data_IF_399205843083
#
_entry.id   IF_399205843083
#
_cell.length_a   1.000
_cell.length_b   1.000
_cell.length_c   1.000
_cell.angle_alpha   90.00
_cell.angle_beta   90.00
_cell.angle_gamma   90.00
#
_symmetry.space_group_name_H-M   'P 1'
#
loop_
_entity.id
_entity.type
_entity.pdbx_description
1 polymer ?
#
# COMPACT_ATOMS: atom_id res chain seq x y z
N UNK A 1 -22.35 19.81 -72.90
CA UNK A 1 -22.49 19.25 -71.80
C UNK A 1 -21.47 18.49 -70.73
N UNK A 2 -20.97 19.58 -70.34
CA UNK A 2 -19.49 18.89 -69.16
C UNK A 2 -19.51 20.26 -68.97
N UNK A 3 -19.81 20.60 -67.56
CA UNK A 3 -19.73 21.61 -66.20
C UNK A 3 -20.61 21.60 -65.74
N UNK A 4 -21.08 21.20 -64.52
CA UNK A 4 -22.06 20.65 -63.70
C UNK A 4 -22.26 20.17 -62.18
N UNK A 5 -20.90 19.33 -62.37
CA UNK A 5 -20.96 18.19 -61.22
C UNK A 5 -19.94 18.34 -60.37
N UNK A 6 -19.44 19.43 -60.60
CA UNK A 6 -17.70 19.80 -59.67
C UNK A 6 -17.87 20.95 -58.25
N UNK A 7 -19.35 21.47 -58.43
CA UNK A 7 -19.33 22.86 -57.22
C UNK A 7 -20.73 22.23 -56.04
N UNK A 8 -20.92 21.02 -56.39
CA UNK A 8 -21.85 20.83 -55.16
C UNK A 8 -20.94 19.92 -54.01
N UNK A 9 -19.78 19.58 -54.17
CA UNK A 9 -18.86 18.59 -53.57
C UNK A 9 -17.71 19.76 -52.16
N UNK A 10 -17.94 20.76 -53.00
CA UNK A 10 -17.19 22.09 -52.26
C UNK A 10 -17.53 22.70 -51.32
N UNK A 11 -18.98 22.53 -51.33
CA UNK A 11 -19.23 23.34 -50.06
C UNK A 11 -20.15 22.47 -48.69
N UNK A 12 -19.94 21.41 -48.56
CA UNK A 12 -19.56 20.13 -47.54
C UNK A 12 -18.41 20.26 -46.89
N UNK A 13 -17.31 20.85 -47.17
CA UNK A 13 -16.19 20.85 -46.16
C UNK A 13 -15.56 22.26 -45.64
N UNK A 14 -16.53 23.21 -45.99
CA UNK A 14 -16.39 24.28 -45.30
C UNK A 14 -16.97 25.01 -44.28
N UNK A 15 -18.19 23.95 -44.08
CA UNK A 15 -19.81 24.51 -42.76
C UNK A 15 -19.42 24.01 -41.26
N UNK A 16 -18.06 22.80 -41.22
CA UNK A 16 -18.09 22.48 -39.51
C UNK A 16 -16.53 22.98 -38.91
N UNK A 17 -15.87 24.09 -39.86
CA UNK A 17 -15.10 24.99 -38.43
C UNK A 17 -16.18 26.07 -38.35
N UNK A 18 -15.68 26.19 -37.06
CA UNK A 18 -16.95 26.94 -36.08
C UNK A 18 -17.86 26.11 -35.40
N UNK A 19 -17.27 24.97 -34.71
CA UNK A 19 -17.75 25.60 -33.40
C UNK A 19 -16.11 24.53 -32.40
N UNK A 20 -14.75 25.30 -32.44
CA UNK A 20 -14.52 24.76 -30.82
C UNK A 20 -14.67 25.39 -29.86
N UNK A 21 -15.73 24.64 -28.98
CA UNK A 21 -15.74 25.37 -27.50
C UNK A 21 -14.58 24.96 -27.29
N UNK A 22 -13.31 25.88 -27.32
CA UNK A 22 -12.52 25.99 -26.32
C UNK A 22 -12.30 25.99 -24.83
N UNK A 23 -12.53 24.99 -24.83
CA UNK A 23 -12.38 23.86 -23.15
C UNK A 23 -11.96 25.43 -22.43
N UNK A 24 -13.52 26.00 -21.23
CA UNK A 24 -14.07 26.52 -20.58
C UNK A 24 -12.66 27.50 -19.95
N UNK A 25 -12.22 28.49 -19.75
CA UNK A 25 -11.54 28.63 -18.65
C UNK A 25 -11.86 28.61 -17.19
N UNK A 26 -11.44 27.74 -16.39
CA UNK A 26 -11.95 27.51 -15.01
C UNK A 26 -11.88 28.13 -13.39
N UNK A 27 -10.70 29.18 -14.15
CA UNK A 27 -10.71 30.33 -12.78
C UNK A 27 -10.50 31.83 -13.19
N UNK A 28 -10.29 32.30 -12.21
CA UNK A 28 -9.38 34.09 -12.66
C UNK A 28 -10.95 34.59 -13.44
N UNK A 29 -10.39 36.02 -14.06
CA UNK A 29 -10.84 36.91 -14.21
C UNK A 29 -11.84 36.32 -15.33
N UNK A 30 -11.42 34.71 -16.20
CA UNK A 30 -11.77 34.71 -17.13
C UNK A 30 -12.86 33.86 -17.08
N UNK A 31 -13.03 33.41 -15.61
CA UNK A 31 -14.25 32.70 -15.09
C UNK A 31 -14.98 33.70 -13.98
N UNK A 32 -14.84 34.94 -14.27
CA UNK A 32 -15.80 35.55 -13.47
C UNK A 32 -15.03 36.11 -12.00
N UNK A 33 -13.86 35.68 -11.76
CA UNK A 33 -13.10 35.31 -10.39
C UNK A 33 -13.20 34.13 -10.06
N UNK A 34 -14.12 32.82 -10.34
CA UNK A 34 -13.88 31.76 -9.91
C UNK A 34 -12.49 30.92 -9.43
N UNK A 35 -12.58 30.55 -7.92
CA UNK A 35 -11.20 30.17 -7.63
C UNK A 35 -11.29 28.78 -8.53
N UNK A 36 -9.86 27.84 -8.15
CA UNK A 36 -9.63 26.77 -8.48
C UNK A 36 -9.90 25.91 -7.65
N UNK A 37 -10.59 24.64 -7.67
CA UNK A 37 -11.26 23.68 -6.76
C UNK A 37 -9.48 22.86 -6.10
N UNK A 38 -9.85 22.65 -4.86
CA UNK A 38 -8.51 21.74 -4.74
C UNK A 38 -7.32 22.42 -4.05
N UNK A 39 -7.33 24.03 -3.85
CA UNK A 39 -6.03 24.98 -3.61
C UNK A 39 -5.37 25.10 -4.28
N UNK A 40 -5.47 24.96 -5.87
CA UNK A 40 -4.82 25.05 -6.96
C UNK A 40 -4.39 26.06 -7.21
N UNK A 41 -3.02 26.78 -7.89
CA UNK A 41 -3.27 27.51 -8.58
C UNK A 41 -3.86 28.20 -9.86
N UNK A 42 -4.81 29.35 -9.78
CA UNK A 42 -5.24 29.89 -11.21
C UNK A 42 -4.15 30.67 -11.96
N UNK A 43 -3.54 30.35 -13.24
CA UNK A 43 -2.82 30.90 -13.72
C UNK A 43 -3.01 32.45 -14.76
N UNK A 44 -2.08 32.73 -14.91
CA UNK A 44 -2.55 34.04 -15.96
C UNK A 44 -3.67 34.16 -17.46
N UNK A 45 -3.54 33.00 -17.29
CA UNK A 45 -4.92 32.27 -18.47
C UNK A 45 -5.95 31.43 -18.22
N UNK A 46 -6.28 31.51 -16.75
CA UNK A 46 -7.48 31.56 -16.21
C UNK A 46 -8.09 29.60 -16.20
N UNK A 47 -6.34 29.01 -15.70
CA UNK A 47 -6.52 27.63 -15.78
C UNK A 47 -5.78 27.05 -14.13
N UNK A 48 -6.27 25.97 -13.67
CA UNK A 48 -6.18 25.63 -12.90
C UNK A 48 -4.94 24.36 -12.50
N UNK A 49 -3.88 24.53 -12.02
CA UNK A 49 -2.84 23.35 -11.84
C UNK A 49 -1.89 24.03 -10.88
N UNK A 50 -0.78 23.26 -10.28
CA UNK A 50 0.14 23.05 -9.38
C UNK A 50 1.57 23.27 -9.47
N UNK A 51 1.96 23.69 -11.16
CA UNK A 51 3.74 23.55 -11.42
C UNK A 51 3.81 25.24 -11.66
N UNK A 52 5.17 25.51 -11.56
CA UNK A 52 5.10 26.94 -11.94
C UNK A 52 4.60 27.78 -12.89
N UNK A 53 3.86 27.32 -13.92
CA UNK A 53 3.49 27.50 -15.09
C UNK A 53 1.80 28.26 -14.93
N UNK A 54 1.13 27.72 -13.54
CA UNK A 54 -0.11 27.92 -13.11
C UNK A 54 0.39 28.82 -11.77
N UNK A 55 1.45 28.90 -11.17
CA UNK A 55 1.64 29.64 -9.58
C UNK A 55 2.57 30.58 -9.61
N UNK A 56 3.08 30.60 -11.42
CA UNK A 56 4.23 31.55 -11.36
C UNK A 56 3.77 33.23 -11.45
N UNK A 57 4.84 33.72 -11.80
CA UNK A 57 4.67 35.57 -12.18
C UNK A 57 3.19 35.29 -13.33
N UNK A 58 2.31 36.52 -12.94
CA UNK A 58 1.15 36.26 -13.57
C UNK A 58 -0.24 35.63 -12.99
N UNK A 59 -0.10 34.66 -12.34
CA UNK A 59 -1.08 33.55 -11.09
C UNK A 59 -1.91 34.66 -11.11
N UNK A 60 -3.43 34.62 -11.18
CA UNK A 60 -4.52 35.52 -10.60
C UNK A 60 -4.56 35.11 -9.52
N UNK A 61 -4.76 33.96 -8.97
CA UNK A 61 -5.60 33.40 -7.60
C UNK A 61 -4.57 32.23 -7.17
N UNK A 62 -4.64 32.08 -5.63
CA UNK A 62 -4.01 30.52 -5.21
C UNK A 62 -2.25 30.81 -5.59
N UNK A 63 -1.51 31.57 -5.98
CA UNK A 63 -0.26 31.43 -6.30
C UNK A 63 1.19 31.09 -5.43
N UNK A 64 0.62 30.60 -4.27
CA UNK A 64 1.71 29.82 -3.62
C UNK A 64 1.05 28.73 -2.75
N UNK A 65 1.12 27.70 -3.91
CA UNK A 65 1.13 26.29 -3.40
C UNK A 65 2.25 25.83 -1.99
N UNK A 66 1.58 25.59 -0.98
CA UNK A 66 2.27 25.05 0.03
C UNK A 66 1.00 24.37 0.65
N UNK A 67 0.86 22.70 -0.42
CA UNK A 67 -0.41 21.64 0.00
C UNK A 67 -0.74 21.65 1.50
N UNK A 68 -1.50 22.02 2.05
CA UNK A 68 -1.77 22.13 4.02
C UNK A 68 -1.30 23.46 4.40
N UNK A 69 -1.30 24.63 4.00
CA UNK A 69 -0.88 26.18 4.34
C UNK A 69 -3.24 26.71 4.94
N UNK A 70 -2.50 27.40 5.67
CA UNK A 70 -3.95 28.35 6.24
C UNK A 70 -3.44 28.81 7.63
N UNK A 71 -4.77 29.39 8.08
CA UNK A 71 -4.68 30.47 8.69
C UNK A 71 -3.96 31.97 8.33
N UNK A 72 -3.52 32.52 9.06
CA UNK A 72 -2.91 33.72 8.99
C UNK A 72 -1.62 34.03 7.92
N UNK A 73 -0.86 33.01 7.72
CA UNK A 73 0.39 32.57 6.90
C UNK A 73 -0.18 32.40 5.63
N UNK A 74 -1.87 32.12 5.34
CA UNK A 74 -2.06 31.70 4.29
C UNK A 74 -3.05 32.53 3.80
N UNK A 75 -3.10 33.66 4.55
CA UNK A 75 -4.14 34.89 3.86
C UNK A 75 -6.01 34.60 4.33
N UNK A 76 -5.66 33.86 5.74
CA UNK A 76 -7.14 33.79 6.39
C UNK A 76 -7.54 32.01 5.81
N UNK A 77 -6.93 31.52 5.10
CA UNK A 77 -7.57 30.32 4.17
C UNK A 77 -7.82 28.88 5.33
N UNK A 78 -8.94 28.65 4.88
CA UNK A 78 -9.31 27.24 5.31
C UNK A 78 -8.98 25.48 4.92
N UNK A 79 -8.99 24.74 6.13
CA UNK A 79 -7.96 23.61 5.49
C UNK A 79 -9.08 23.29 4.73
N UNK A 80 -8.70 22.29 3.59
CA UNK A 80 -9.58 21.53 2.87
C UNK A 80 -10.15 20.31 4.36
N UNK A 81 -10.97 19.59 3.83
CA UNK A 81 -11.78 18.63 4.53
C UNK A 81 -12.27 18.73 5.93
N UNK A 82 -12.26 20.18 6.39
CA UNK A 82 -12.74 20.18 7.74
C UNK A 82 -11.54 20.08 8.46
N UNK A 83 -10.41 19.63 8.33
CA UNK A 83 -8.90 19.45 8.87
C UNK A 83 -8.80 21.27 9.90
N UNK A 84 -7.93 20.48 11.03
CA UNK A 84 -7.45 21.83 11.90
C UNK A 84 -6.03 22.58 11.55
N UNK A 85 -6.57 23.85 11.90
CA UNK A 85 -5.40 24.90 11.25
C UNK A 85 -4.65 25.10 12.58
N UNK A 86 -3.36 24.67 12.43
CA UNK A 86 -2.38 24.67 13.74
C UNK A 86 -2.24 26.08 14.08
N UNK A 87 -1.48 26.84 14.46
CA UNK A 87 -0.64 27.75 15.43
C UNK A 87 0.25 28.59 13.96
N UNK A 88 0.82 27.36 13.58
CA UNK A 88 2.00 27.64 12.20
C UNK A 88 0.99 27.63 11.39
N UNK A 89 0.39 27.69 11.37
CA UNK A 89 -0.57 27.83 9.54
C UNK A 89 -0.75 26.24 8.62
N UNK A 90 -0.60 25.01 9.42
CA UNK A 90 -0.38 23.83 8.56
C UNK A 90 -2.11 23.23 9.05
N UNK A 91 -2.29 22.59 8.32
CA UNK A 91 -3.60 21.90 7.86
C UNK A 91 -3.15 20.50 8.90
N UNK A 92 -4.41 19.65 9.63
CA UNK A 92 -4.40 18.56 9.78
C UNK A 92 -5.06 17.57 10.69
N UNK A 93 -5.34 16.53 11.61
CA UNK A 93 -6.18 16.34 12.42
C UNK A 93 -5.69 15.65 13.92
N UNK A 94 -4.63 16.29 14.08
CA UNK A 94 -3.64 15.41 15.80
C UNK A 94 -4.27 17.06 16.54
N UNK A 95 -2.82 16.73 17.82
CA UNK A 95 -3.10 17.45 18.64
C UNK A 95 -2.90 18.47 18.74
N UNK A 96 -1.26 18.38 17.34
CA UNK A 96 -0.36 19.16 17.53
C UNK A 96 -1.40 20.46 16.12
N UNK A 97 -2.28 20.53 15.76
CA UNK A 97 -2.94 21.20 14.73
C UNK A 97 -4.17 21.26 15.23
N UNK A 98 -4.67 20.73 16.13
CA UNK A 98 -5.95 20.92 17.00
C UNK A 98 -5.91 21.55 17.97
N UNK A 99 -4.94 21.56 18.86
CA UNK A 99 -4.62 22.04 20.18
C UNK A 99 -4.56 23.94 20.34
N UNK A 100 -4.19 24.28 21.37
CA UNK A 100 -4.11 25.49 21.88
C UNK A 100 -3.48 26.09 20.78
N UNK A 101 -3.92 27.00 21.03
CA UNK A 101 -2.77 27.94 19.38
C UNK A 101 -3.47 27.84 17.44
N UNK A 102 -4.59 26.55 18.23
CA UNK A 102 -5.30 27.01 16.35
C UNK A 102 -6.18 27.35 16.15
N UNK A 103 -6.09 27.95 15.02
CA UNK A 103 -6.33 29.35 14.13
C UNK A 103 -7.49 29.08 13.12
N UNK A 104 -8.26 28.10 13.26
CA UNK A 104 -9.29 27.66 12.24
C UNK A 104 -9.79 26.20 12.22
N UNK A 105 -11.62 25.63 12.09
CA UNK A 105 -11.40 24.45 11.78
C UNK A 105 -11.06 23.78 13.42
N UNK A 106 -10.87 24.77 14.45
CA UNK A 106 -10.47 23.75 15.66
C UNK A 106 -11.42 22.42 16.54
N UNK A 107 -12.23 22.21 15.41
CA UNK A 107 -13.31 21.00 16.37
C UNK A 107 -13.86 20.64 14.62
N UNK A 108 -13.80 19.27 14.39
CA UNK A 108 -15.04 18.21 15.31
C UNK A 108 -13.99 16.69 16.06
N UNK A 109 -14.59 16.55 16.70
CA UNK A 109 -14.18 15.20 17.57
C UNK A 109 -14.08 13.94 17.57
N UNK A 110 -12.99 13.23 17.20
CA UNK A 110 -13.28 12.26 18.43
C UNK A 110 -11.54 12.41 19.96
N UNK A 111 -12.37 12.16 20.62
CA UNK A 111 -11.36 11.98 22.05
C UNK A 111 -11.78 12.85 23.02
N UNK A 112 -12.73 13.88 23.45
CA UNK A 112 -12.39 14.78 24.28
C UNK A 112 -13.43 13.97 25.21
N UNK A 113 -13.20 14.08 26.20
CA UNK A 113 -14.45 13.50 27.44
C UNK A 113 -13.87 14.78 28.96
N UNK A 114 -14.69 14.14 29.56
CA UNK A 114 -14.45 14.86 31.22
C UNK A 114 -15.19 16.22 31.66
N UNK A 115 -14.50 16.87 32.15
CA UNK A 115 -14.80 18.21 33.03
C UNK A 115 -14.98 19.38 31.41
N UNK A 116 -14.01 19.28 30.78
CA UNK A 116 -13.29 20.06 29.45
C UNK A 116 -14.42 19.66 28.60
N UNK A 117 -15.18 18.76 28.96
CA UNK A 117 -16.06 18.41 27.36
C UNK A 117 -17.88 18.27 27.78
N UNK A 118 -17.98 18.92 29.12
CA UNK A 118 -18.77 18.57 29.60
C UNK A 118 -19.94 17.93 30.45
N UNK A 119 -18.77 17.17 30.90
CA UNK A 119 -18.75 15.89 31.62
C UNK A 119 -19.13 14.38 30.56
N UNK A 120 -18.81 14.51 29.17
CA UNK A 120 -18.72 13.75 27.92
C UNK A 120 -18.41 12.55 28.25
N UNK A 121 -18.92 11.53 28.30
CA UNK A 121 -17.62 10.06 28.32
C UNK A 121 -17.50 9.41 27.44
N UNK A 122 -15.97 9.25 27.59
CA UNK A 122 -15.10 8.28 26.26
C UNK A 122 -15.76 7.29 25.51
N UNK A 123 -16.17 7.33 24.05
CA UNK A 123 -16.63 6.23 23.92
C UNK A 123 -15.92 4.72 23.54
N UNK A 124 -16.40 3.48 23.64
CA UNK A 124 -15.61 2.13 23.77
C UNK A 124 -14.85 2.04 24.83
N UNK A 125 -15.48 3.38 26.29
CA UNK A 125 -14.86 2.33 27.57
C UNK A 125 -13.55 3.39 27.67
N UNK A 126 -12.92 3.47 26.72
CA UNK A 126 -11.94 4.35 26.97
C UNK A 126 -11.64 5.39 28.18
N UNK A 127 -10.57 5.33 29.09
CA UNK A 127 -10.47 6.24 30.23
C UNK A 127 -10.22 7.23 29.61
N UNK A 128 -10.68 8.48 30.30
CA UNK A 128 -10.84 9.88 30.41
C UNK A 128 -9.44 10.25 31.15
N UNK A 129 -8.38 10.70 30.50
CA UNK A 129 -7.37 11.73 31.08
C UNK A 129 -7.51 12.75 32.08
N UNK A 130 -6.81 13.08 32.92
CA UNK A 130 -7.00 13.81 33.65
C UNK A 130 -6.95 15.38 32.95
N UNK A 131 -6.50 15.41 31.73
CA UNK A 131 -6.60 16.73 30.71
C UNK A 131 -8.05 16.79 29.90
N UNK A 132 -8.85 15.48 30.05
CA UNK A 132 -10.19 15.32 29.36
C UNK A 132 -10.30 14.52 27.76
N UNK A 133 -9.25 13.69 27.64
CA UNK A 133 -9.37 12.97 26.73
C UNK A 133 -9.18 11.47 26.60
N UNK A 134 -9.53 10.80 25.91
CA UNK A 134 -10.18 9.33 25.74
C UNK A 134 -8.55 8.67 25.18
N UNK A 135 -8.31 7.35 25.93
CA UNK A 135 -7.42 6.94 25.63
C UNK A 135 -6.84 5.50 26.86
N UNK A 136 -6.60 4.43 26.08
CA UNK A 136 -6.10 3.17 26.94
C UNK A 136 -4.95 3.03 27.85
N UNK A 137 -3.77 4.15 27.43
CA UNK A 137 -2.77 4.28 28.06
C UNK A 137 -2.66 4.39 29.51
N UNK A 138 -1.34 4.21 30.26
CA UNK A 138 -1.61 4.94 31.77
C UNK A 138 -1.40 6.42 31.98
N UNK A 139 -1.21 6.90 30.87
CA UNK A 139 -1.24 8.21 31.03
C UNK A 139 -2.49 8.78 31.08
N UNK A 140 -3.54 8.21 30.30
CA UNK A 140 -5.59 8.03 30.52
C UNK A 140 -6.02 7.78 31.91
N UNK A 141 -5.84 6.43 32.09
CA UNK A 141 -6.17 5.56 33.31
C UNK A 141 -5.64 5.77 34.36
N UNK A 142 -4.18 6.76 34.34
CA UNK A 142 -3.88 6.37 36.04
C UNK A 142 -4.10 7.68 36.76
N UNK A 143 -3.12 8.09 37.67
CA UNK A 143 -3.51 9.32 38.52
C UNK A 143 -4.24 10.34 37.89
N UNK A 144 -5.69 10.97 38.61
CA UNK A 144 -5.85 11.90 38.06
C UNK A 144 -7.05 11.68 36.23
N UNK A 145 -7.32 10.30 36.40
CA UNK A 145 -8.17 10.38 35.36
C UNK A 145 -9.77 10.62 35.86
N UNK A 146 -10.65 10.86 34.77
CA UNK A 146 -11.49 11.87 35.14
C UNK A 146 -12.86 10.82 35.18
N UNK A 147 -12.88 9.73 34.10
CA UNK A 147 -13.88 8.72 33.89
C UNK A 147 -13.68 7.99 33.10
N UNK A 148 -14.41 6.72 33.60
CA UNK A 148 -13.86 5.33 32.95
C UNK A 148 -12.15 4.64 33.46
N UNK A 149 -11.62 5.40 34.37
CA UNK A 149 -10.37 5.13 34.71
C UNK A 149 -10.02 3.72 35.39
N UNK A 150 -10.92 2.56 35.08
CA UNK A 150 -10.71 1.44 35.13
C UNK A 150 -11.29 0.44 34.35
N UNK A 151 -10.59 -0.19 33.14
CA UNK A 151 -11.70 -0.53 32.44
C UNK A 151 -12.34 -1.90 32.92
N UNK A 152 -13.48 -1.89 32.60
CA UNK A 152 -14.57 -3.17 32.78
C UNK A 152 -14.23 -3.78 32.11
N UNK A 153 -13.69 -5.08 31.95
CA UNK A 153 -13.61 -5.78 30.93
C UNK A 153 -15.06 -6.85 30.99
N UNK A 154 -15.41 -7.37 30.03
CA UNK A 154 -16.23 -8.36 29.47
C UNK A 154 -16.07 -9.60 30.50
N UNK A 155 -17.45 -10.43 30.62
CA UNK A 155 -17.56 -11.23 32.12
C UNK A 155 -16.28 -12.45 32.05
N UNK A 156 -15.63 -13.03 33.42
CA UNK A 156 -14.61 -13.54 33.38
C UNK A 156 -14.25 -15.15 32.85
N UNK A 157 -13.31 -15.61 32.55
CA UNK A 157 -13.82 -17.27 32.24
C UNK A 157 -12.33 -17.82 34.12
N UNK A 158 -12.34 -18.61 34.47
CA UNK A 158 -11.99 -19.78 35.57
C UNK A 158 -10.33 -19.10 35.42
N UNK A 159 -9.87 -19.44 37.25
CA UNK A 159 -8.36 -19.01 37.21
C UNK A 159 -7.49 -19.87 36.64
N UNK A 160 -6.26 -19.63 36.61
CA UNK A 160 -5.40 -20.97 35.61
C UNK A 160 -4.68 -21.89 36.75
N UNK A 161 -4.72 -23.13 35.86
CA UNK A 161 -3.79 -24.33 35.88
C UNK A 161 -2.75 -23.94 35.90
N UNK A 162 -1.43 -24.71 36.68
CA UNK A 162 0.13 -24.79 36.32
C UNK A 162 0.10 -25.20 35.37
N UNK A 163 1.67 -25.09 34.76
CA UNK A 163 1.82 -24.46 33.29
C UNK A 163 1.52 -26.00 32.23
N UNK A 164 0.50 -25.36 31.57
CA UNK A 164 0.19 -26.43 30.42
C UNK A 164 1.30 -26.94 29.47
N UNK A 165 1.62 -28.49 28.62
CA UNK A 165 2.31 -28.39 27.65
C UNK A 165 1.52 -27.42 26.68
N UNK A 166 2.98 -27.44 25.79
CA UNK A 166 2.15 -25.94 24.32
C UNK A 166 0.73 -26.27 24.09
N UNK A 167 0.11 -25.02 23.63
CA UNK A 167 -1.17 -25.23 23.52
C UNK A 167 -2.04 -25.59 22.30
N UNK A 168 -2.49 -26.22 22.47
CA UNK A 168 -3.03 -26.95 21.03
C UNK A 168 -3.48 -25.82 20.28
N UNK A 169 -3.47 -25.49 19.02
CA UNK A 169 -4.03 -24.93 18.27
C UNK A 169 -5.49 -24.80 18.04
N UNK A 170 -5.83 -23.34 18.28
CA UNK A 170 -7.07 -23.40 18.47
C UNK A 170 -7.80 -23.83 17.09
N UNK A 171 -8.96 -24.05 17.41
CA UNK A 171 -9.88 -25.04 16.05
C UNK A 171 -9.83 -23.63 14.93
N UNK A 172 -9.06 -24.09 13.67
CA UNK A 172 -9.31 -23.06 12.93
C UNK A 172 -10.49 -22.63 12.46
N UNK A 173 -11.30 -21.05 13.01
CA UNK A 173 -12.09 -21.08 11.79
C UNK A 173 -12.38 -20.73 10.51
N UNK A 174 -12.52 -21.81 9.81
CA UNK A 174 -12.43 -21.27 8.03
C UNK A 174 -13.53 -20.73 7.81
N UNK A 175 -12.58 -19.28 8.03
CA UNK A 175 -13.28 -17.75 7.68
C UNK A 175 -12.69 -17.50 6.49
N UNK A 176 -13.37 -17.64 5.21
CA UNK A 176 -13.94 -17.24 4.43
C UNK A 176 -12.48 -16.37 3.67
N UNK A 177 -11.24 -15.63 3.01
CA UNK A 177 -11.03 -14.91 2.79
C UNK A 177 -11.41 -13.25 2.51
N UNK A 178 -12.82 -14.08 1.68
CA UNK A 178 -14.02 -13.03 1.01
C UNK A 178 -14.30 -12.32 2.43
N UNK A 179 -14.13 -12.97 3.79
CA UNK A 179 -15.11 -12.52 4.97
C UNK A 179 -13.79 -11.04 5.78
N UNK A 180 -12.65 -11.48 4.71
CA UNK A 180 -11.42 -10.34 5.38
C UNK A 180 -11.68 -9.42 4.29
N UNK A 181 -11.80 -9.20 2.57
CA UNK A 181 -11.05 -8.43 1.65
C UNK A 181 -12.36 -8.59 0.64
N UNK A 182 -13.19 -7.75 0.87
CA UNK A 182 -13.94 -6.93 -0.17
C UNK A 182 -13.45 -6.61 -1.05
N UNK A 183 -14.01 -6.82 -2.68
CA UNK A 183 -14.08 -5.91 -3.76
C UNK A 183 -13.59 -5.11 -3.73
N UNK A 184 -14.59 -3.68 -2.64
CA UNK A 184 -14.69 -2.32 -2.31
C UNK A 184 -13.08 -1.76 -1.67
N UNK A 185 -12.93 -3.01 -0.72
CA UNK A 185 -11.80 -2.95 0.06
C UNK A 185 -10.66 -3.11 -0.84
N UNK A 186 -10.64 -4.02 -1.52
CA UNK A 186 -9.44 -3.95 -2.59
C UNK A 186 -9.12 -2.96 -4.03
N UNK A 187 -10.47 -2.19 -4.11
CA UNK A 187 -10.40 -1.02 -4.73
C UNK A 187 -9.11 -0.06 -3.83
N UNK A 188 -9.87 0.30 -2.72
CA UNK A 188 -9.02 0.67 -2.05
C UNK A 188 -7.61 1.14 -1.79
N UNK A 189 -7.69 -0.26 -1.51
CA UNK A 189 -5.78 -0.73 -1.14
C UNK A 189 -5.28 -0.71 -2.74
N UNK A 190 -5.84 -0.51 -3.58
CA UNK A 190 -5.34 -0.35 -5.40
C UNK A 190 -5.92 0.69 -6.07
N UNK A 191 -6.18 1.96 -5.61
CA UNK A 191 -6.52 2.73 -6.56
C UNK A 191 -6.35 3.56 -7.95
N UNK A 192 -5.01 3.32 -8.03
CA UNK A 192 -4.50 3.99 -9.25
C UNK A 192 -4.17 2.72 -10.09
N UNK A 193 -4.21 1.43 -9.62
CA UNK A 193 -3.79 0.76 -10.53
C UNK A 193 -4.57 0.24 -12.06
N UNK A 194 -5.79 1.20 -12.06
CA UNK A 194 -6.32 1.33 -13.25
C UNK A 194 -6.07 2.61 -13.95
N UNK A 195 -4.75 3.58 -13.08
CA UNK A 195 -5.00 4.87 -14.12
C UNK A 195 -4.22 4.29 -15.07
N UNK A 196 -4.78 5.30 -16.40
CA UNK A 196 -3.90 5.18 -17.75
C UNK A 196 -2.80 5.19 -18.00
N UNK A 197 -1.98 5.44 -17.13
CA UNK A 197 -0.53 5.45 -16.71
C UNK A 197 0.21 4.14 -16.25
N UNK A 198 -0.53 2.98 -16.01
CA UNK A 198 -0.51 2.12 -15.89
C UNK A 198 -0.66 1.35 -16.51
N UNK A 199 0.71 0.36 -16.33
CA UNK A 199 0.47 -0.86 -17.60
C UNK A 199 -0.26 -2.01 -17.12
N UNK A 200 -0.47 -2.15 -16.17
CA UNK A 200 -1.37 -2.96 -15.62
C UNK A 200 -2.87 -2.83 -15.89
N UNK A 201 -3.38 -1.59 -16.89
CA UNK A 201 -4.90 -1.32 -16.59
C UNK A 201 -5.52 -2.26 -17.03
N UNK A 202 -6.73 -2.41 -16.12
CA UNK A 202 -7.68 -3.64 -15.97
C UNK A 202 -7.35 -5.07 -16.00
N UNK A 203 -5.88 -5.15 -15.98
CA UNK A 203 -5.54 -6.44 -15.51
C UNK A 203 -5.34 -7.46 -14.27
N UNK A 204 -5.67 -6.23 -13.00
CA UNK A 204 -5.50 -6.93 -11.67
C UNK A 204 -6.63 -7.14 -10.93
N UNK A 205 -7.66 -8.04 -11.24
CA UNK A 205 -9.02 -7.96 -10.59
C UNK A 205 -9.25 -8.98 -9.23
N UNK A 206 -9.70 -8.39 -8.64
CA UNK A 206 -10.54 -9.09 -7.19
C UNK A 206 -11.22 -10.28 -7.39
N UNK A 207 -11.63 -10.71 -8.62
CA UNK A 207 -12.29 -12.11 -8.81
C UNK A 207 -11.25 -13.20 -9.23
N UNK A 208 -9.61 -12.23 -9.61
CA UNK A 208 -8.74 -13.01 -10.23
C UNK A 208 -7.67 -13.67 -9.32
N UNK A 209 -7.88 -12.76 -8.13
CA UNK A 209 -7.02 -12.66 -6.43
C UNK A 209 -8.06 -13.96 -6.03
N UNK A 210 -9.09 -13.61 -5.57
CA UNK A 210 -10.16 -14.42 -4.92
C UNK A 210 -9.91 -15.65 -5.46
N UNK A 211 -9.79 -16.39 -6.81
CA UNK A 211 -9.51 -17.28 -7.30
C UNK A 211 -8.56 -17.90 -7.01
N UNK A 212 -7.32 -16.87 -7.47
CA UNK A 212 -5.94 -17.67 -7.07
C UNK A 212 -6.01 -18.18 -5.76
N UNK A 213 -6.10 -17.12 -4.75
CA UNK A 213 -6.28 -17.40 -3.44
C UNK A 213 -6.81 -18.73 -2.63
N UNK A 214 -8.18 -18.99 -3.29
CA UNK A 214 -8.64 -20.42 -2.96
C UNK A 214 -7.69 -21.51 -3.88
N UNK A 215 -7.01 -21.68 -4.63
CA UNK A 215 -5.91 -22.71 -4.77
C UNK A 215 -4.89 -23.01 -3.47
N UNK A 216 -4.58 -21.84 -2.60
CA UNK A 216 -4.02 -21.96 -1.45
C UNK A 216 -4.72 -21.80 0.34
N UNK A 217 -5.41 -22.95 0.20
CA UNK A 217 -6.33 -22.74 1.32
C UNK A 217 -6.15 -22.05 2.51
N UNK A 218 -5.07 -22.13 3.27
CA UNK A 218 -4.13 -21.53 4.36
C UNK A 218 -3.51 -20.11 4.48
N UNK A 219 -3.77 -19.49 2.91
CA UNK A 219 -3.21 -18.41 3.04
C UNK A 219 -4.13 -17.73 3.70
N UNK A 220 -3.91 -16.61 4.32
CA UNK A 220 -5.17 -15.71 5.12
C UNK A 220 -6.22 -16.62 6.02
N UNK A 221 -6.28 -17.66 6.32
CA UNK A 221 -7.05 -18.71 6.57
C UNK A 221 -6.62 -18.94 8.03
N UNK A 222 -5.10 -18.85 8.25
CA UNK A 222 -4.48 -19.48 9.29
C UNK A 222 -4.08 -18.01 10.74
N UNK A 223 -4.30 -19.37 11.77
CA UNK A 223 -4.33 -18.24 13.21
C UNK A 223 -5.27 -17.38 13.05
N UNK A 224 -5.38 -16.39 13.89
CA UNK A 224 -6.38 -15.70 14.28
C UNK A 224 -6.90 -14.50 13.46
N UNK A 225 -8.28 -13.86 13.29
CA UNK A 225 -8.24 -12.60 12.53
C UNK A 225 -7.63 -11.53 12.30
N UNK A 226 -6.79 -11.24 12.94
CA UNK A 226 -5.31 -10.23 12.82
C UNK A 226 -3.96 -10.73 12.55
N UNK A 227 -3.91 -11.91 12.68
CA UNK A 227 -2.82 -12.46 11.65
C UNK A 227 -3.00 -13.07 10.51
N UNK A 228 -4.48 -13.24 9.88
CA UNK A 228 -4.93 -13.05 8.43
C UNK A 228 -5.25 -11.67 8.22
N UNK A 229 -5.48 -11.09 8.48
CA UNK A 229 -5.32 -10.02 8.15
C UNK A 229 -4.06 -8.56 8.16
N UNK A 230 -3.18 -9.51 8.78
CA UNK A 230 -1.59 -8.87 8.65
C UNK A 230 -1.03 -9.63 7.51
N UNK A 231 -1.78 -11.16 7.66
CA UNK A 231 -0.73 -11.98 6.22
C UNK A 231 -1.14 -10.90 4.97
N UNK A 232 -2.79 -11.04 5.02
CA UNK A 232 -3.21 -10.39 3.55
C UNK A 232 -2.28 -8.60 3.25
N UNK A 233 -2.06 -7.86 4.25
CA UNK A 233 -1.38 -6.63 4.81
C UNK A 233 -0.01 -6.54 4.21
N UNK A 234 0.65 -8.10 4.45
CA UNK A 234 2.11 -8.57 4.12
C UNK A 234 2.03 -9.14 2.84
N UNK A 235 1.30 -9.48 2.38
CA UNK A 235 1.31 -9.52 0.55
C UNK A 235 1.48 -8.74 0.25
N UNK A 236 0.20 -7.81 0.14
CA UNK A 236 0.01 -7.05 -0.88
C UNK A 236 0.84 -5.80 -0.82
N UNK A 237 1.57 -5.53 0.80
CA UNK A 237 2.69 -4.61 0.82
C UNK A 237 3.67 -5.08 0.29
N UNK A 238 4.34 -6.17 -0.43
CA UNK A 238 5.30 -6.46 -0.43
C UNK A 238 5.14 -6.59 -2.26
N UNK A 239 4.26 -6.72 -2.88
CA UNK A 239 3.80 -7.18 -4.34
C UNK A 239 3.25 -5.39 -5.06
N UNK A 240 3.02 -5.17 -4.14
CA UNK A 240 2.71 -3.42 -4.69
C UNK A 240 3.99 -2.50 -4.70
N UNK A 241 5.25 -3.52 -3.77
CA UNK A 241 6.32 -2.70 -3.79
C UNK A 241 6.61 -3.22 -5.82
N UNK A 242 6.81 -3.95 -5.65
CA UNK A 242 7.30 -5.05 -7.14
C UNK A 242 6.69 -4.52 -8.29
N UNK A 243 5.37 -4.01 -7.82
CA UNK A 243 4.42 -3.58 -9.38
C UNK A 243 4.31 -2.24 -9.05
N UNK A 244 4.94 -1.27 -8.35
CA UNK A 244 4.72 0.25 -7.75
C UNK A 244 4.85 1.07 -9.13
N UNK A 245 3.76 1.62 -9.45
CA UNK A 245 4.10 3.00 -10.24
C UNK A 245 4.37 4.21 -9.56
N UNK A 246 4.63 4.18 -8.34
CA UNK A 246 4.59 5.50 -7.49
C UNK A 246 6.42 5.99 -7.88
N UNK A 247 5.80 7.33 -7.45
CA UNK A 247 6.85 8.28 -7.45
C UNK A 247 6.55 9.23 -6.11
N UNK A 248 8.05 9.79 -5.70
CA UNK A 248 7.73 10.92 -5.07
C UNK A 248 7.07 12.25 -5.65
N UNK A 249 6.40 12.29 -5.02
CA UNK A 249 5.02 13.70 -5.20
C UNK A 249 3.97 12.65 -6.41
N UNK A 250 3.67 11.72 -6.20
CA UNK A 250 2.85 10.91 -7.05
C UNK A 250 1.58 11.56 -6.33
N UNK A 251 0.17 11.53 -7.08
CA UNK A 251 -1.25 11.96 -6.53
C UNK A 251 -1.07 10.80 -5.65
N UNK A 252 -1.89 11.67 -4.60
CA UNK A 252 -2.49 11.03 -3.04
C UNK A 252 -0.99 9.76 -2.50
N UNK A 253 -0.30 10.05 -3.01
CA UNK A 253 1.45 9.39 -2.13
C UNK A 253 1.95 8.16 -2.74
N UNK A 254 3.19 8.18 -2.84
CA UNK A 254 3.33 7.08 -3.62
C UNK A 254 2.64 5.51 -2.71
N UNK A 255 2.50 5.31 -1.93
CA UNK A 255 1.72 3.95 -1.92
C UNK A 255 0.00 3.91 -1.86
N UNK A 256 -0.63 4.63 -2.91
CA UNK A 256 -1.31 4.39 -3.98
C UNK A 256 -1.43 3.89 -5.47
N UNK A 257 -0.31 3.67 -5.53
CA UNK A 257 0.47 3.06 -6.65
C UNK A 257 0.91 1.63 -6.53
N UNK A 258 0.90 0.74 -5.93
CA UNK A 258 1.23 -0.85 -6.39
C UNK A 258 0.11 -0.89 -7.27
N UNK A 259 0.25 -2.12 -8.00
CA UNK A 259 0.09 -2.98 -8.51
C UNK A 259 -0.07 -2.11 -10.36
N UNK A 260 0.79 -1.27 -10.47
CA UNK A 260 0.58 -0.16 -11.69
C UNK A 260 1.29 -1.18 -12.85
N UNK A 261 2.28 -2.03 -12.35
CA UNK A 261 3.00 -2.74 -13.54
C UNK A 261 2.50 -4.45 -13.74
N UNK A 262 2.24 -5.25 -14.57
CA UNK A 262 2.46 -6.27 -14.86
C UNK A 262 4.15 -7.10 -15.37
N UNK A 263 4.91 -6.39 -15.87
CA UNK A 263 6.12 -7.33 -16.44
C UNK A 263 6.80 -6.05 -15.93
N UNK A 264 8.62 -6.48 -15.55
CA UNK A 264 9.51 -5.97 -15.36
C UNK A 264 9.45 -4.64 -16.41
N UNK A 265 10.14 -3.72 -16.02
CA UNK A 265 10.19 -2.71 -17.40
C UNK A 265 11.50 -2.62 -17.82
N UNK A 266 12.05 -3.08 -18.89
CA UNK A 266 13.25 -2.95 -19.29
C UNK A 266 14.43 -3.87 -18.98
N UNK A 267 13.82 -5.09 -19.43
CA UNK A 267 15.06 -6.28 -18.49
C UNK A 267 16.33 -6.22 -19.00
N UNK A 268 16.93 -6.55 -17.97
CA UNK A 268 18.65 -6.15 -18.71
C UNK A 268 18.90 -7.24 -18.84
N UNK A 269 18.27 -8.82 -19.11
CA UNK A 269 19.05 -10.16 -19.30
C UNK A 269 17.13 -10.98 -19.71
N UNK A 270 17.39 -12.26 -20.17
CA UNK A 270 16.80 -12.96 -20.21
C UNK A 270 16.47 -14.10 -19.08
N UNK A 271 17.30 -13.43 -17.92
CA UNK A 271 17.32 -14.52 -16.67
C UNK A 271 17.34 -15.84 -16.84
N UNK A 272 17.91 -16.32 -17.89
CA UNK A 272 18.06 -17.79 -17.60
C UNK A 272 19.11 -18.03 -17.17
N UNK A 273 19.73 -19.06 -15.86
CA UNK A 273 20.52 -18.94 -15.03
C UNK A 273 20.79 -20.35 -15.84
N UNK A 274 22.05 -20.37 -15.78
CA UNK A 274 23.20 -21.54 -16.46
C UNK A 274 23.07 -22.12 -15.25
N UNK A 275 22.91 -22.17 -13.96
CA UNK A 275 22.89 -23.03 -13.05
C UNK A 275 22.18 -23.95 -12.82
N UNK A 276 20.88 -23.83 -13.31
CA UNK A 276 20.13 -24.64 -12.75
C UNK A 276 19.40 -25.43 -14.06
N UNK A 277 20.04 -25.05 -15.15
CA UNK A 277 19.75 -25.51 -16.78
C UNK A 277 19.25 -27.21 -16.76
N UNK A 278 19.86 -28.10 -15.38
CA UNK A 278 19.87 -29.29 -15.66
C UNK A 278 18.25 -30.05 -14.61
N UNK A 279 17.71 -29.08 -14.40
CA UNK A 279 16.36 -29.06 -13.74
C UNK A 279 15.45 -28.28 -14.62
N UNK A 280 16.15 -27.17 -14.57
CA UNK A 280 14.72 -26.37 -14.92
C UNK A 280 15.33 -25.55 -16.55
N UNK A 281 15.64 -26.18 -17.71
CA UNK A 281 16.40 -25.95 -18.71
C UNK A 281 15.52 -24.63 -19.27
N UNK A 282 16.54 -23.39 -19.81
CA UNK A 282 15.43 -21.99 -20.59
C UNK A 282 14.89 -22.87 -21.75
N UNK A 283 13.82 -22.70 -22.06
CA UNK A 283 13.05 -22.65 -23.47
C UNK A 283 13.83 -21.34 -24.70
N UNK A 284 14.22 -22.50 -25.81
CA UNK A 284 14.20 -21.52 -27.03
C UNK A 284 13.46 -20.23 -27.68
N UNK A 285 14.16 -18.85 -27.52
CA UNK A 285 13.87 -17.90 -27.28
C UNK A 285 12.71 -17.22 -26.42
N UNK A 286 12.47 -18.01 -25.13
CA UNK A 286 11.98 -17.55 -24.05
C UNK A 286 12.58 -17.02 -23.11
N UNK A 287 12.04 -15.88 -22.41
CA UNK A 287 12.74 -15.13 -21.33
C UNK A 287 11.59 -15.40 -19.95
N UNK A 288 12.70 -15.15 -18.64
CA UNK A 288 12.00 -15.08 -17.86
C UNK A 288 12.49 -14.31 -16.41
N UNK A 289 12.28 -12.73 -17.30
CA UNK A 289 12.16 -11.76 -16.95
C UNK A 289 10.93 -11.29 -15.69
N UNK A 290 11.01 -10.70 -14.77
CA UNK A 290 9.75 -10.20 -13.74
C UNK A 290 8.66 -10.13 -14.05
N UNK A 291 7.50 -11.05 -13.93
CA UNK A 291 6.30 -11.28 -14.07
C UNK A 291 5.39 -11.57 -12.95
N UNK A 292 4.22 -10.54 -13.15
CA UNK A 292 2.91 -10.90 -12.08
C UNK A 292 3.30 -9.96 -10.99
N UNK A 293 2.35 -10.30 -9.73
CA UNK A 293 2.70 -9.72 -8.16
C UNK A 293 3.73 -9.61 -7.75
N UNK A 294 4.43 -10.57 -7.47
CA UNK A 294 5.55 -10.44 -7.26
C UNK A 294 6.60 -10.36 -8.02
N UNK A 295 6.64 -10.34 -9.19
CA UNK A 295 7.85 -10.20 -10.16
C UNK A 295 8.56 -11.58 -10.18
N UNK A 296 7.78 -12.38 -10.47
CA UNK A 296 8.11 -13.97 -10.42
C UNK A 296 9.65 -13.94 -11.89
N UNK A 297 10.80 -14.15 -11.90
CA UNK A 297 11.78 -13.93 -12.13
C UNK A 297 13.22 -15.18 -12.38
N UNK A 298 13.56 -15.47 -13.03
CA UNK A 298 14.44 -16.95 -13.43
C UNK A 298 13.48 -18.45 -13.61
N UNK A 299 14.33 -19.00 -14.79
CA UNK A 299 13.89 -20.14 -15.16
C UNK A 299 13.54 -21.02 -14.10
N UNK A 300 14.33 -21.03 -12.72
CA UNK A 300 14.29 -21.73 -11.87
C UNK A 300 13.14 -21.75 -10.94
N UNK A 301 12.51 -20.68 -10.94
CA UNK A 301 11.21 -20.12 -10.23
C UNK A 301 10.13 -20.40 -11.03
N UNK A 302 10.40 -20.11 -12.31
CA UNK A 302 9.11 -20.31 -13.04
C UNK A 302 8.99 -21.65 -13.78
N UNK A 303 9.72 -22.63 -13.37
CA UNK A 303 10.22 -24.21 -13.19
C UNK A 303 9.22 -24.83 -12.03
N UNK A 304 10.11 -24.14 -11.03
CA UNK A 304 9.16 -25.00 -10.09
C UNK A 304 7.81 -24.82 -9.58
N UNK A 305 7.47 -23.12 -10.10
CA UNK A 305 5.97 -22.34 -10.02
C UNK A 305 5.13 -23.02 -11.03
N UNK A 306 5.38 -23.64 -11.89
CA UNK A 306 4.74 -24.58 -13.09
C UNK A 306 4.36 -25.56 -12.55
N UNK A 307 5.15 -26.47 -12.06
CA UNK A 307 5.40 -27.53 -11.51
C UNK A 307 4.17 -28.07 -10.30
N UNK A 308 4.46 -26.55 -9.39
CA UNK A 308 3.52 -26.89 -8.26
C UNK A 308 2.01 -26.65 -8.78
N UNK A 309 1.69 -25.47 -10.12
CA UNK A 309 0.54 -24.95 -9.82
C UNK A 309 -0.13 -26.11 -11.12
N UNK A 310 0.72 -27.08 -11.85
CA UNK A 310 0.49 -28.22 -12.70
C UNK A 310 0.29 -27.10 -14.38
N UNK A 311 0.95 -26.10 -14.39
CA UNK A 311 1.34 -25.02 -15.66
C UNK A 311 2.54 -25.23 -16.02
N UNK A 312 2.95 -25.36 -17.80
CA UNK A 312 3.94 -25.28 -18.07
C UNK A 312 4.46 -24.04 -18.76
N UNK A 313 5.29 -23.33 -17.43
CA UNK A 313 5.45 -21.79 -17.15
C UNK A 313 6.94 -21.94 -17.92
N UNK A 314 7.73 -23.06 -17.73
CA UNK A 314 8.76 -22.93 -18.58
C UNK A 314 8.86 -22.61 -19.97
N UNK A 315 7.54 -23.28 -20.89
CA UNK A 315 8.05 -22.94 -22.22
C UNK A 315 7.04 -21.63 -22.90
N UNK A 316 6.15 -21.67 -21.29
CA UNK A 316 5.00 -20.32 -22.19
C UNK A 316 5.15 -19.60 -20.28
N UNK A 317 6.08 -19.10 -20.29
CA UNK A 317 6.69 -17.73 -18.82
C UNK A 317 5.47 -16.98 -19.24
N UNK A 318 4.98 -16.04 -20.75
CA UNK A 318 4.36 -15.37 -20.93
C UNK A 318 2.41 -15.58 -19.90
N UNK A 319 2.19 -16.67 -20.12
CA UNK A 319 1.14 -17.07 -19.26
C UNK A 319 0.71 -15.84 -17.93
N UNK A 320 2.09 -15.62 -16.92
CA UNK A 320 2.01 -14.91 -16.48
C UNK A 320 1.34 -13.50 -16.12
N UNK A 321 1.61 -13.22 -17.51
CA UNK A 321 1.43 -11.75 -17.94
C UNK A 321 -0.09 -11.53 -18.95
N UNK A 322 -0.31 -12.75 -18.94
CA UNK A 322 -1.37 -12.86 -19.88
C UNK A 322 -2.90 -13.15 -18.90
N UNK A 323 -2.47 -14.04 -18.31
CA UNK A 323 -3.75 -14.68 -17.20
C UNK A 323 -3.68 -13.67 -16.01
N UNK A 324 -4.38 -13.13 -15.49
CA UNK A 324 -4.43 -12.59 -14.13
C UNK A 324 -4.60 -13.70 -12.88
N UNK A 325 -5.28 -15.07 -13.19
CA UNK A 325 -5.52 -16.38 -12.45
C UNK A 325 -4.22 -16.67 -11.99
N UNK A 326 -3.72 -17.05 -13.27
CA UNK A 326 -2.24 -17.59 -13.35
C UNK A 326 -1.31 -16.28 -12.43
N UNK A 327 -1.73 -15.34 -12.87
CA UNK A 327 -0.33 -14.19 -12.32
C UNK A 327 -0.26 -13.86 -10.69
N UNK A 328 -1.66 -14.14 -10.21
CA UNK A 328 -1.63 -14.23 -8.54
C UNK A 328 -1.57 -15.17 -8.52
N UNK A 329 -1.57 -16.75 -8.96
CA UNK A 329 -1.32 -18.04 -8.27
C UNK A 329 0.24 -18.00 -8.18
N UNK A 330 1.24 -17.58 -9.09
CA UNK A 330 2.28 -17.54 -9.42
C UNK A 330 3.22 -16.55 -7.91
N UNK A 331 2.03 -15.51 -7.49
CA UNK A 331 2.86 -14.72 -6.31
C UNK A 331 2.57 -15.23 -5.04
N UNK A 332 1.11 -15.74 -4.88
CA UNK A 332 0.45 -17.39 -4.21
C UNK A 332 1.61 -18.37 -3.73
N UNK A 333 2.15 -18.94 -4.51
CA UNK A 333 3.11 -19.92 -4.88
C UNK A 333 4.33 -19.58 -4.11
N UNK A 334 5.19 -18.29 -4.65
CA UNK A 334 5.87 -17.93 -3.86
C UNK A 334 5.97 -17.76 -2.50
N UNK A 335 5.13 -16.71 -2.22
CA UNK A 335 4.65 -16.93 -0.96
C UNK A 335 4.29 -17.57 0.38
N UNK A 336 3.59 -18.94 0.09
CA UNK A 336 3.52 -20.12 0.40
C UNK A 336 4.51 -21.14 0.53
N UNK A 337 5.69 -20.94 -0.47
CA UNK A 337 6.84 -22.12 -0.62
C UNK A 337 8.23 -21.90 -0.17
N UNK A 338 8.42 -23.03 0.62
CA UNK A 338 9.45 -22.68 1.13
C UNK A 338 10.74 -22.93 0.37
N UNK A 339 11.64 -22.38 0.12
CA UNK A 339 12.72 -22.24 -0.92
C UNK A 339 14.25 -22.35 -0.03
N UNK A 340 14.48 -23.66 1.09
CA UNK A 340 15.59 -24.36 1.66
C UNK A 340 16.71 -23.08 1.01
N UNK A 341 17.94 -22.25 2.00
CA UNK A 341 17.35 -21.98 3.53
C UNK A 341 16.32 -20.83 3.36
N UNK A 342 15.67 -20.66 2.75
CA UNK A 342 14.40 -19.52 3.18
C UNK A 342 13.14 -20.16 3.51
N UNK A 343 12.84 -20.05 4.76
CA UNK A 343 11.51 -20.33 4.69
C UNK A 343 10.52 -19.62 4.13
N UNK A 344 9.19 -20.09 3.72
CA UNK A 344 8.50 -19.66 3.34
C UNK A 344 7.77 -17.88 4.02
N UNK A 345 7.39 -17.22 2.95
CA UNK A 345 6.58 -15.56 3.66
C UNK A 345 5.62 -15.67 4.76
N UNK A 346 4.64 -17.27 4.19
CA UNK A 346 3.70 -17.62 5.10
C UNK A 346 4.00 -18.17 6.70
N UNK A 347 4.43 -18.84 6.41
CA UNK A 347 5.12 -18.92 8.35
C UNK A 347 5.61 -18.00 8.94
N UNK A 348 6.53 -16.73 8.26
CA UNK A 348 7.17 -15.98 8.83
C UNK A 348 5.96 -15.17 9.52
N UNK A 349 4.73 -14.78 8.51
CA UNK A 349 3.94 -13.60 8.93
C UNK A 349 2.79 -14.07 9.60
N UNK A 350 2.79 -15.75 9.86
CA UNK A 350 1.75 -16.60 10.46
C UNK A 350 2.11 -16.81 12.41
N UNK A 351 4.12 -16.89 12.57
CA UNK A 351 4.48 -17.06 13.39
C UNK A 351 4.50 -18.55 13.89
N UNK A 352 4.46 -19.26 12.28
CA UNK A 352 5.58 -20.55 12.46
C UNK A 352 6.48 -20.69 12.21
N UNK A 353 7.66 -19.74 11.39
CA UNK A 353 8.72 -19.51 11.40
C UNK A 353 9.70 -19.36 13.13
N UNK A 354 10.34 -20.44 13.23
CA UNK A 354 11.82 -20.33 14.65
C UNK A 354 13.10 -20.13 13.42
N UNK A 355 13.97 -18.69 13.71
CA UNK A 355 14.88 -18.56 14.06
C UNK A 355 15.62 -19.80 13.94
N UNK A 356 16.97 -20.66 13.50
CA UNK A 356 17.79 -21.35 13.71
C UNK A 356 19.06 -20.67 14.39
N UNK A 357 20.30 -20.71 15.22
CA UNK A 357 21.32 -20.12 15.41
C UNK A 357 21.62 -19.32 14.10
N UNK A 358 22.04 -20.01 12.95
CA UNK A 358 22.50 -19.29 11.97
C UNK A 358 21.49 -17.93 11.73
N UNK A 359 20.20 -18.11 11.68
CA UNK A 359 19.15 -16.94 11.33
C UNK A 359 19.36 -15.57 12.45
N UNK A 360 19.59 -16.06 14.03
CA UNK A 360 19.73 -15.53 15.05
C UNK A 360 21.32 -14.30 14.21
N UNK A 361 22.39 -15.41 14.13
CA UNK A 361 24.06 -14.65 14.29
C UNK A 361 23.42 -13.79 12.89
N UNK A 362 22.88 -14.06 11.75
CA UNK A 362 22.43 -13.08 10.18
C UNK A 362 21.76 -12.29 11.11
N UNK A 363 21.42 -11.81 12.23
CA UNK A 363 20.33 -11.00 12.87
C UNK A 363 19.00 -10.98 12.06
N UNK A 364 18.43 -12.20 11.46
CA UNK A 364 17.19 -12.60 10.41
C UNK A 364 16.03 -12.96 12.14
N UNK A 365 15.31 -12.20 12.26
CA UNK A 365 14.31 -12.19 13.24
C UNK A 365 13.11 -11.89 12.50
N UNK A 366 12.18 -12.92 13.12
CA UNK A 366 10.45 -12.79 12.65
C UNK A 366 10.35 -11.31 12.78
N UNK A 367 9.20 -10.87 11.38
CA UNK A 367 8.29 -9.81 10.73
C UNK A 367 8.63 -9.72 9.39
N UNK A 368 8.17 -8.66 9.55
CA UNK A 368 8.31 -8.11 7.66
C UNK A 368 9.47 -7.80 6.82
N UNK A 369 10.23 -7.34 7.73
CA UNK A 369 11.81 -7.12 7.01
C UNK A 369 12.43 -8.68 7.07
N UNK A 370 12.67 -10.02 7.50
CA UNK A 370 12.98 -11.20 6.92
C UNK A 370 12.08 -11.68 5.64
N UNK A 371 10.67 -11.52 5.60
CA UNK A 371 9.92 -11.25 4.48
C UNK A 371 10.34 -10.36 3.19
N UNK A 372 11.12 -9.36 3.58
CA UNK A 372 11.61 -8.79 2.51
C UNK A 372 13.19 -9.71 2.07
N UNK A 373 14.05 -9.41 3.36
CA UNK A 373 14.93 -10.80 2.79
C UNK A 373 14.68 -11.67 1.91
N UNK A 374 13.70 -13.00 2.09
CA UNK A 374 13.47 -13.42 1.64
C UNK A 374 13.09 -13.55 -0.07
N UNK A 375 12.14 -12.49 -0.49
CA UNK A 375 11.94 -12.06 -1.58
C UNK A 375 13.34 -11.14 -2.21
N UNK A 376 14.17 -10.29 -1.77
CA UNK A 376 15.04 -9.60 -2.65
C UNK A 376 16.15 -9.23 -1.67
N UNK A 377 16.46 -10.32 -0.22
CA UNK A 377 17.69 -9.95 0.61
C UNK A 377 18.81 -9.82 -0.25
N UNK A 378 19.50 -10.23 -0.81
CA UNK A 378 20.68 -10.28 -1.71
C UNK A 378 21.35 -8.84 -2.39
N UNK A 379 20.16 -7.63 -2.97
CA UNK A 379 20.25 -6.68 -2.97
C UNK A 379 19.89 -5.21 -1.95
N UNK A 380 18.94 -5.90 -1.74
CA UNK A 380 18.21 -4.85 -0.86
C UNK A 380 18.66 -4.89 0.75
N UNK A 381 19.39 -5.96 1.54
CA UNK A 381 19.75 -6.18 3.09
C UNK A 381 20.86 -6.51 3.54
N UNK A 382 21.10 -6.35 4.97
CA UNK A 382 22.43 -6.13 5.19
C UNK A 382 23.35 -5.37 4.71
N UNK A 383 22.89 -3.75 4.19
CA UNK A 383 23.51 -2.69 3.71
C UNK A 383 23.36 -0.98 4.49
N UNK A 384 22.38 -1.32 5.43
CA UNK A 384 21.48 -0.09 5.82
C UNK A 384 20.21 0.32 5.60
N UNK A 385 19.79 1.71 5.36
CA UNK A 385 18.72 1.88 4.98
C UNK A 385 18.53 1.47 3.56
N UNK A 386 17.89 1.28 2.79
CA UNK A 386 17.52 1.05 1.72
C UNK A 386 16.13 1.44 1.05
N UNK A 387 15.78 2.85 0.23
CA UNK A 387 14.81 3.29 -0.34
C UNK A 387 13.65 2.27 -1.06
N UNK A 388 14.25 1.02 -1.71
CA UNK A 388 13.15 -0.53 -1.67
C UNK A 388 12.57 -0.98 -0.79
N UNK A 389 13.28 -0.80 0.43
CA UNK A 389 12.92 -1.42 2.06
C UNK A 389 11.91 -1.02 2.62
N UNK A 390 12.48 0.53 2.20
CA UNK A 390 11.05 1.53 2.98
C UNK A 390 10.07 1.71 2.15
N UNK A 391 9.90 1.21 0.83
CA UNK A 391 8.89 1.10 -0.26
C UNK A 391 8.12 0.28 0.09
N UNK A 392 8.83 -0.97 0.42
CA UNK A 392 8.16 -2.17 0.76
C UNK A 392 6.83 -2.00 2.37
N UNK A 393 8.28 -1.35 3.16
CA UNK A 393 7.60 -1.35 4.70
C UNK A 393 6.23 -0.39 4.41
N UNK A 394 6.17 1.03 3.67
CA UNK A 394 5.42 2.51 3.62
C UNK A 394 3.77 1.62 3.39
N UNK A 395 3.88 0.95 2.00
CA UNK A 395 2.93 -0.06 1.37
C UNK A 395 1.94 -0.80 2.81
N UNK A 396 2.78 -1.69 3.88
CA UNK A 396 2.59 -2.50 4.32
C UNK A 396 1.78 -1.60 5.65
N UNK A 397 2.55 -0.63 6.01
CA UNK A 397 1.81 0.20 7.12
C UNK A 397 0.85 0.91 6.96
N UNK A 398 0.41 1.22 5.43
CA UNK A 398 -0.61 1.71 4.56
C UNK A 398 -1.81 0.72 4.74
N UNK A 399 -1.45 -0.71 4.20
CA UNK A 399 -2.08 -2.03 4.28
C UNK A 399 -3.18 -2.00 5.78
N UNK A 400 -2.14 -1.87 6.95
CA UNK A 400 -2.20 -1.80 7.69
C UNK A 400 -3.05 -1.28 9.03
N UNK A 401 -3.04 0.29 8.44
CA UNK A 401 -3.74 1.39 8.90
C UNK A 401 -5.36 0.60 9.32
N UNK A 402 -5.70 1.55 10.52
CA UNK A 402 -6.98 1.83 10.34
C UNK A 402 -8.17 1.77 9.62
N UNK A 403 -7.72 2.77 8.37
CA UNK A 403 -8.34 2.81 7.70
C UNK A 403 -8.81 1.54 6.35
N UNK A 404 -7.67 0.52 6.51
CA UNK A 404 -8.01 -0.69 5.41
C UNK A 404 -7.94 -1.76 6.13
N UNK A 405 -7.14 -2.70 7.19
CA UNK A 405 -7.15 -3.70 8.01
C UNK A 405 -7.07 -3.91 9.31
N UNK A 406 -6.57 -2.28 10.26
CA UNK A 406 -6.86 -2.38 11.68
C UNK A 406 -6.02 -3.43 12.36
N UNK A 407 -5.15 -3.10 12.27
CA UNK A 407 -3.92 -4.04 12.72
C UNK A 407 -2.77 -3.60 12.86
N UNK A 408 -1.99 -4.26 14.00
CA UNK A 408 -0.79 -4.03 14.29
C UNK A 408 0.57 -4.44 12.82
N UNK A 409 1.20 -3.83 12.23
CA UNK A 409 2.58 -3.97 11.51
C UNK A 409 3.18 -5.15 12.31
N UNK A 410 3.60 -5.55 13.47
CA UNK A 410 4.52 -5.87 14.55
C UNK A 410 5.72 -5.15 14.38
N UNK A 411 6.62 -6.25 14.83
CA UNK A 411 8.18 -5.37 14.60
C UNK A 411 8.78 -5.90 13.87
N UNK A 412 10.27 -5.65 14.13
CA UNK A 412 10.90 -6.02 13.03
C UNK A 412 11.14 -5.48 11.45
N UNK A 413 10.29 -4.34 11.00
CA UNK A 413 9.65 -4.10 10.08
C UNK A 413 10.59 -4.02 8.92
N UNK A 414 12.10 -3.65 8.69
CA UNK A 414 13.33 -3.73 8.19
C UNK A 414 14.28 -4.98 8.09
N UNK A 415 15.03 -5.19 7.05
CA UNK A 415 16.35 -5.86 6.64
C UNK A 415 17.75 -5.01 6.76
N UNK A 416 17.67 -4.05 7.21
CA UNK A 416 19.16 -2.77 6.99
C UNK A 416 19.80 -3.56 7.74
N UNK A 417 20.10 -4.17 8.73
CA UNK A 417 20.71 -5.36 9.41
C UNK A 417 21.44 -6.65 9.35
N UNK A 418 20.26 -7.17 8.80
CA UNK A 418 19.71 -8.74 8.42
C UNK A 418 20.63 -8.95 6.88
N UNK A 419 21.93 -9.88 7.48
CA UNK A 419 22.36 -10.54 6.58
C UNK A 419 21.98 -11.55 5.68
N UNK A 420 21.32 -11.37 4.17
CA UNK A 420 20.99 -11.71 3.13
C UNK A 420 21.02 -13.55 3.03
N UNK A 421 20.22 -13.78 2.81
CA UNK A 421 19.61 -15.85 2.93
C UNK A 421 20.82 -15.69 1.88
N UNK A 422 21.57 -17.19 1.77
CA UNK A 422 22.07 -17.30 0.83
C UNK A 422 23.77 -16.63 0.80
N UNK A 423 23.84 -15.79 1.63
CA UNK A 423 25.47 -15.20 2.11
C UNK A 423 25.51 -15.28 2.97
N UNK A 424 26.85 -16.60 2.86
CA UNK A 424 27.14 -16.89 4.65
C UNK A 424 27.52 -18.36 4.36
N UNK A 425 27.88 -19.11 3.37
CA UNK A 425 27.59 -20.96 3.05
C UNK A 425 29.27 -21.17 2.82
N UNK A 426 29.44 -19.97 2.28
CA UNK A 426 31.19 -19.92 1.93
C UNK A 426 32.25 -20.22 3.78
N UNK A 427 31.88 -20.48 4.25
CA UNK A 427 32.59 -19.79 5.73
C UNK A 427 32.49 -21.33 6.16
N UNK A 428 31.49 -22.54 6.18
CA UNK A 428 31.68 -23.74 6.55
C UNK A 428 32.13 -25.28 5.46
N UNK A 429 32.86 -24.58 4.53
CA UNK A 429 33.32 -25.99 3.25
C UNK A 429 34.71 -25.49 3.80
N UNK A 430 35.93 -24.68 4.35
CA UNK A 430 37.62 -25.28 4.73
C UNK A 430 37.57 -26.32 5.54
#
# INVERSE_FOLDING_TARGET
MKMRYWALTMLCLLATLLITKGSAQQCGSQAGGALCPGGLCCSEHGWCGTTDAYCGPGCQSQCSPTPGQCGSQAGGALCPGGLCCSEHGWCGTTYAYCGPGCQSQCSPTPGQCGSQAGGALCAGGLCCSEHGWCGTTYAYCGPGCQSQCSPTPPPPPPPPPTPPPPAAPSPPSSGDITDLISSSMFDVMFPNRNYFQCLSQDFYTYDAFITAAKSFPTFATTGDTDTRKRELAAFFGQTSQETTGGWEGAPGGLFLWGYCFVKEQQPASDYCDQGSQTQWPCAPGKRYYGRGPIQLSYNYNYGQAGEALGLDLLNNPDLVEIDPVISFKTALWFWMTTQLPKPSCHDVIIGNWTPTLADEVARRVPGYGVITNIINGGVECGRGPDPRVEGRIGFYKRYCSDEIFDVSTGDNLDCNNQVPFGFGLLLDSM
#
